data_IF_049140897407
#
_entry.id   IF_049140897407
#
_cell.length_a   1.000
_cell.length_b   1.000
_cell.length_c   1.000
_cell.angle_alpha   90.00
_cell.angle_beta   90.00
_cell.angle_gamma   90.00
#
_symmetry.space_group_name_H-M   'P 1'
#
loop_
_entity.id
_entity.type
_entity.pdbx_description
1 polymer ?
#
# COMPACT_ATOMS: atom_id res chain seq x y z
N UNK A 1 -12.08 -10.27 -16.79
CA UNK A 1 -10.89 -10.37 -15.83
C UNK A 1 -11.62 -9.56 -14.42
N UNK A 2 -12.99 -9.84 -14.57
CA UNK A 2 -13.36 -9.04 -12.94
C UNK A 2 -13.69 -10.29 -12.15
N UNK A 3 -13.40 -11.66 -12.39
CA UNK A 3 -13.81 -12.24 -11.15
C UNK A 3 -12.87 -12.52 -10.43
N UNK A 4 -11.81 -12.64 -10.28
CA UNK A 4 -10.23 -13.11 -9.43
C UNK A 4 -10.49 -11.60 -8.03
N UNK A 5 -10.57 -10.50 -8.72
CA UNK A 5 -11.14 -9.32 -7.35
C UNK A 5 -12.28 -9.44 -6.37
N UNK A 6 -13.32 -10.25 -6.68
CA UNK A 6 -14.57 -10.38 -5.82
C UNK A 6 -14.24 -11.32 -4.63
N UNK A 7 -13.25 -12.66 -4.63
CA UNK A 7 -12.85 -13.36 -4.28
C UNK A 7 -11.97 -13.07 -2.76
N UNK A 8 -11.11 -12.31 -2.95
CA UNK A 8 -9.88 -11.83 -2.12
C UNK A 8 -10.56 -10.88 -0.96
N UNK A 9 -11.57 -9.88 -1.02
CA UNK A 9 -12.00 -9.03 -0.43
C UNK A 9 -13.56 -9.66 -0.18
N UNK A 10 -14.55 -10.15 -0.44
CA UNK A 10 -15.86 -10.48 -0.11
C UNK A 10 -16.06 -11.37 0.93
N UNK A 11 -15.10 -11.47 2.13
CA UNK A 11 -15.65 -12.10 3.82
C UNK A 11 -16.78 -11.50 4.43
N UNK A 12 -18.29 -11.80 3.48
CA UNK A 12 -18.96 -10.92 4.60
C UNK A 12 -19.53 -11.92 5.78
N UNK A 13 -19.40 -11.25 6.81
CA UNK A 13 -20.04 -11.73 7.90
C UNK A 13 -21.29 -11.88 8.05
N UNK A 14 -21.56 -12.73 7.96
CA UNK A 14 -23.76 -13.77 7.78
C UNK A 14 -23.13 -13.61 9.78
N UNK A 15 -24.49 -12.60 10.05
CA UNK A 15 -24.50 -12.72 11.66
C UNK A 15 -25.58 -14.23 11.31
N UNK A 16 -25.20 -15.24 12.78
CA UNK A 16 -26.07 -15.78 12.53
C UNK A 16 -27.23 -15.42 14.06
N UNK A 17 -28.62 -15.00 13.55
CA UNK A 17 -29.33 -15.11 14.79
C UNK A 17 -30.00 -16.57 15.05
N UNK A 18 -29.28 -17.22 16.32
CA UNK A 18 -29.86 -18.03 16.89
C UNK A 18 -31.49 -17.64 17.72
N UNK A 19 -32.29 -17.70 17.36
CA UNK A 19 -33.53 -17.96 17.89
C UNK A 19 -34.07 -19.39 19.13
N UNK A 20 -33.84 -19.23 20.78
CA UNK A 20 -34.06 -20.00 21.09
C UNK A 20 -35.23 -20.49 21.49
N UNK A 21 -35.49 -21.92 21.81
CA UNK A 21 -36.94 -22.43 21.48
C UNK A 21 -36.68 -23.65 22.98
N UNK A 22 -37.58 -23.07 23.99
CA UNK A 22 -37.63 -23.85 25.10
C UNK A 22 -38.81 -24.80 24.80
N UNK A 23 -38.38 -26.25 25.40
CA UNK A 23 -39.44 -27.16 25.20
C UNK A 23 -38.38 -28.54 26.12
N UNK A 24 -39.35 -28.64 27.05
CA UNK A 24 -39.49 -29.35 28.58
C UNK A 24 -39.76 -30.74 28.23
N UNK A 25 -39.21 -31.16 29.36
CA UNK A 25 -39.66 -32.83 29.61
C UNK A 25 -40.20 -33.81 29.07
N UNK A 26 -39.73 -35.21 29.41
CA UNK A 26 -40.49 -35.49 30.65
C UNK A 26 -39.68 -37.31 30.35
N UNK A 27 -39.73 -37.98 31.55
CA UNK A 27 -39.81 -39.59 32.12
C UNK A 27 -39.85 -40.56 30.95
N UNK A 28 -38.65 -41.45 32.04
CA UNK A 28 -39.13 -42.70 32.25
C UNK A 28 -39.08 -44.14 31.86
N UNK A 29 -38.03 -45.11 32.05
CA UNK A 29 -38.60 -45.96 32.10
C UNK A 29 -37.81 -46.88 31.74
N UNK A 30 -37.59 -48.03 32.91
CA UNK A 30 -36.59 -48.98 32.94
C UNK A 30 -36.81 -50.00 32.01
N UNK A 31 -36.10 -51.27 31.84
CA UNK A 31 -37.05 -52.58 32.14
C UNK A 31 -36.08 -53.27 30.95
N UNK A 32 -35.32 -54.40 31.50
CA UNK A 32 -35.13 -55.86 30.89
C UNK A 32 -34.52 -56.47 29.77
N UNK A 33 -33.66 -57.13 30.39
CA UNK A 33 -33.02 -58.41 30.03
C UNK A 33 -33.92 -59.12 28.80
N UNK A 34 -32.79 -59.95 28.18
CA UNK A 34 -32.95 -60.80 26.98
C UNK A 34 -31.73 -61.47 26.45
N UNK A 35 -31.27 -62.32 27.60
CA UNK A 35 -29.95 -63.16 26.51
C UNK A 35 -30.35 -63.57 25.77
N UNK A 36 -29.35 -63.66 25.14
CA UNK A 36 -30.03 -64.92 23.56
C UNK A 36 -28.22 -64.75 22.75
N UNK A 37 -28.15 -65.88 22.82
CA UNK A 37 -27.01 -66.96 22.22
C UNK A 37 -27.04 -66.75 20.72
N UNK A 38 -25.96 -67.19 20.38
CA UNK A 38 -25.51 -68.21 18.97
C UNK A 38 -25.50 -67.04 17.68
N UNK A 39 -24.02 -67.14 17.23
CA UNK A 39 -23.95 -67.00 16.04
C UNK A 39 -22.66 -66.84 15.37
N UNK A 40 -21.84 -67.62 15.43
CA UNK A 40 -20.75 -67.83 14.55
C UNK A 40 -20.88 -67.37 13.40
N UNK A 41 -20.14 -66.33 13.04
CA UNK A 41 -19.87 -65.35 11.32
C UNK A 41 -18.57 -65.13 11.00
N UNK A 42 -18.19 -65.52 11.26
CA UNK A 42 -16.33 -65.23 9.94
C UNK A 42 -16.56 -64.21 9.29
N UNK A 43 -15.89 -63.49 8.66
CA UNK A 43 -15.85 -62.97 7.61
C UNK A 43 -16.03 -61.30 7.54
N UNK A 44 -15.17 -60.71 7.23
CA UNK A 44 -15.66 -59.18 6.60
C UNK A 44 -14.53 -58.17 7.28
N UNK A 45 -13.24 -58.42 7.39
CA UNK A 45 -12.36 -57.72 7.58
C UNK A 45 -12.36 -56.78 6.68
N UNK A 46 -13.58 -55.49 6.09
CA UNK A 46 -13.69 -54.48 5.60
C UNK A 46 -12.82 -53.47 6.47
N UNK A 47 -11.75 -53.43 5.76
CA UNK A 47 -11.00 -52.10 6.41
C UNK A 47 -11.34 -50.89 5.52
N UNK A 48 -12.00 -50.08 6.39
CA UNK A 48 -12.60 -48.61 6.31
C UNK A 48 -11.15 -47.72 6.45
N UNK A 49 -10.21 -47.89 5.18
CA UNK A 49 -8.91 -47.39 5.03
C UNK A 49 -9.57 -46.12 4.17
N UNK A 50 -10.67 -45.29 5.02
CA UNK A 50 -11.09 -43.81 4.74
C UNK A 50 -9.83 -43.32 4.56
N UNK A 51 -9.31 -42.80 3.23
CA UNK A 51 -8.10 -42.05 2.82
C UNK A 51 -8.41 -40.58 3.21
N UNK A 52 -8.27 -40.29 4.43
CA UNK A 52 -8.14 -38.91 4.87
C UNK A 52 -7.56 -37.80 4.27
N UNK A 53 -8.23 -37.46 3.20
CA UNK A 53 -7.71 -36.21 2.27
C UNK A 53 -7.41 -35.27 2.74
N UNK A 54 -6.53 -34.09 3.37
CA UNK A 54 -6.06 -33.17 4.25
C UNK A 54 -5.55 -32.22 3.12
N UNK A 55 -6.05 -30.83 2.91
CA UNK A 55 -5.47 -29.75 2.57
C UNK A 55 -4.01 -29.33 3.02
N UNK A 56 -3.11 -29.44 2.13
CA UNK A 56 -1.89 -29.16 2.11
C UNK A 56 -1.85 -27.18 3.21
N UNK A 57 -0.90 -27.43 4.39
CA UNK A 57 -0.60 -25.98 4.79
C UNK A 57 -0.39 -24.89 4.09
N UNK A 58 -0.71 -23.61 4.17
CA UNK A 58 -0.30 -22.20 3.58
C UNK A 58 1.29 -22.11 4.07
N UNK A 59 1.60 -21.72 2.58
CA UNK A 59 3.16 -21.15 2.58
C UNK A 59 2.97 -19.52 3.05
N UNK A 60 3.86 -19.15 3.94
CA UNK A 60 4.35 -17.67 3.87
C UNK A 60 5.19 -17.30 3.57
N UNK A 61 5.76 -16.12 3.18
CA UNK A 61 6.79 -16.04 2.57
C UNK A 61 7.11 -14.36 2.15
N UNK A 62 8.08 -13.73 2.18
CA UNK A 62 7.66 -12.02 2.19
C UNK A 62 8.30 -11.22 0.96
N UNK A 63 8.30 -10.56 -0.14
CA UNK A 63 8.80 -10.34 -1.27
C UNK A 63 9.06 -8.23 -1.34
N UNK A 64 10.19 -7.63 -1.32
CA UNK A 64 10.33 -6.84 -1.64
C UNK A 64 10.05 -6.31 -2.71
N UNK A 65 9.50 -4.83 -2.89
CA UNK A 65 9.44 -4.25 -4.27
C UNK A 65 9.87 -3.02 -4.30
N UNK A 66 10.52 -2.61 -5.46
CA UNK A 66 10.44 -1.17 -5.37
C UNK A 66 9.21 0.06 -5.17
N UNK A 67 9.31 0.76 -5.01
CA UNK A 67 8.28 2.10 -5.09
C UNK A 67 7.60 2.05 -6.00
N UNK A 68 8.36 2.23 -7.14
CA UNK A 68 7.54 2.37 -8.88
C UNK A 68 7.07 0.95 -9.47
N UNK A 69 7.48 -0.23 -8.57
CA UNK A 69 7.07 -1.65 -9.07
C UNK A 69 5.37 -1.39 -7.87
N UNK A 70 5.31 -1.00 -6.82
CA UNK A 70 4.17 -1.03 -6.39
C UNK A 70 3.30 0.11 -6.55
N UNK A 71 3.96 1.36 -7.30
CA UNK A 71 3.05 2.55 -7.71
C UNK A 71 2.41 1.78 -9.15
N UNK A 72 3.07 1.53 -9.95
CA UNK A 72 2.74 1.05 -11.49
C UNK A 72 1.77 -0.66 -11.77
N UNK A 73 2.27 -0.93 -10.15
CA UNK A 73 2.01 -2.61 -10.42
C UNK A 73 3.45 -3.28 -11.66
N UNK A 74 3.34 -4.57 -11.66
CA UNK A 74 3.89 -5.48 -12.89
C UNK A 74 3.98 -6.67 -12.21
N UNK A 75 5.08 -7.02 -13.25
CA UNK A 75 5.42 -8.87 -13.01
C UNK A 75 6.36 -8.88 -12.34
N UNK A 76 6.71 -9.40 -11.31
CA UNK A 76 8.09 -10.19 -10.64
C UNK A 76 7.67 -11.71 -10.52
N UNK A 77 9.24 -12.18 -10.74
CA UNK A 77 10.07 -13.62 -10.51
C UNK A 77 10.59 -13.39 -8.92
N UNK A 78 9.79 -14.08 -7.85
CA UNK A 78 10.43 -14.70 -6.91
C UNK A 78 10.52 -16.20 -6.88
N UNK A 79 12.08 -16.22 -6.16
CA UNK A 79 12.48 -17.50 -5.85
C UNK A 79 12.32 -17.99 -4.67
N UNK A 80 11.76 -19.24 -4.35
CA UNK A 80 11.06 -19.75 -3.24
C UNK A 80 11.44 -21.32 -2.81
N UNK A 81 12.24 -21.72 -1.95
CA UNK A 81 12.90 -23.10 -1.54
C UNK A 81 11.38 -23.67 -1.40
N UNK A 82 11.17 -24.88 -2.05
CA UNK A 82 9.45 -25.49 -1.65
C UNK A 82 10.13 -26.64 -0.67
N UNK A 83 9.03 -27.24 -0.07
CA UNK A 83 9.10 -28.47 0.97
C UNK A 83 10.29 -29.40 0.21
N UNK A 84 10.51 -29.83 -1.10
CA UNK A 84 11.12 -30.40 -1.42
C UNK A 84 12.96 -30.08 -1.35
N UNK A 85 13.30 -29.31 -1.15
CA UNK A 85 14.67 -28.52 -0.49
C UNK A 85 14.96 -28.27 -2.65
N UNK A 86 13.95 -28.30 -3.26
CA UNK A 86 13.86 -27.35 -4.84
C UNK A 86 14.14 -25.86 -4.89
N UNK A 87 14.40 -25.29 -5.56
CA UNK A 87 14.11 -23.82 -5.71
C UNK A 87 13.03 -23.63 -6.60
N UNK A 88 11.89 -23.44 -6.65
CA UNK A 88 11.02 -23.14 -7.32
C UNK A 88 10.93 -21.39 -7.33
N UNK A 89 10.86 -20.79 -9.35
CA UNK A 89 10.25 -19.93 -9.75
C UNK A 89 8.48 -19.36 -9.35
N UNK A 90 8.02 -18.49 -9.06
CA UNK A 90 6.86 -17.96 -8.68
C UNK A 90 6.77 -16.63 -10.20
N UNK A 91 5.88 -16.22 -10.58
CA UNK A 91 6.09 -15.39 -11.35
C UNK A 91 4.73 -14.78 -10.48
N UNK A 92 5.02 -13.48 -10.05
CA UNK A 92 3.61 -13.14 -9.31
C UNK A 92 3.85 -11.71 -9.71
N UNK A 93 2.34 -11.40 -9.78
CA UNK A 93 1.52 -9.80 -10.63
C UNK A 93 1.50 -9.39 -9.21
N UNK A 94 2.27 -7.94 -9.57
CA UNK A 94 2.13 -7.47 -8.08
C UNK A 94 0.98 -5.85 -8.68
N UNK A 95 -0.34 -5.85 -8.24
CA UNK A 95 -1.08 -5.03 -8.47
C UNK A 95 -0.84 -3.35 -8.45
N UNK A 96 -0.95 -2.65 -8.77
CA UNK A 96 -0.64 -1.17 -9.12
C UNK A 96 -1.59 -0.56 -7.90
N UNK A 97 -0.60 0.69 -7.19
CA UNK A 97 -1.27 0.87 -5.95
C UNK A 97 -1.04 0.52 -4.95
N UNK A 98 -0.16 -0.74 -4.72
CA UNK A 98 -0.16 -1.64 -3.13
C UNK A 98 0.59 -0.92 -2.27
N UNK A 99 0.58 -1.23 -0.96
CA UNK A 99 1.07 -0.54 0.00
C UNK A 99 1.76 -1.54 0.63
N UNK A 100 2.58 -1.45 1.66
CA UNK A 100 3.70 -2.51 2.59
C UNK A 100 2.41 -3.04 3.49
N UNK A 101 3.35 -4.11 3.53
CA UNK A 101 2.38 -4.71 4.43
C UNK A 101 1.30 -6.06 4.12
N UNK A 102 0.54 -5.77 2.73
CA UNK A 102 -0.06 -6.27 2.04
C UNK A 102 0.25 -7.82 1.91
N UNK A 103 -0.27 -8.62 1.56
CA UNK A 103 -0.59 -10.35 1.46
C UNK A 103 -1.03 -10.18 -0.18
N UNK A 104 -0.37 -10.93 -1.37
CA UNK A 104 -1.01 -11.35 -2.35
C UNK A 104 -0.89 -13.19 -2.05
N UNK A 105 -2.01 -13.65 -2.50
CA UNK A 105 -2.44 -15.23 -1.98
C UNK A 105 -2.07 -15.78 -3.47
N UNK A 106 -1.37 -16.50 -3.75
CA UNK A 106 -1.20 -17.74 -5.11
C UNK A 106 -1.96 -18.95 -4.28
N UNK A 107 -3.07 -19.58 -4.75
CA UNK A 107 -4.05 -20.60 -4.67
C UNK A 107 -2.90 -21.56 -5.17
N UNK A 108 -3.39 -22.83 -4.54
CA UNK A 108 -2.11 -24.17 -4.95
C UNK A 108 -0.61 -24.03 -4.70
N UNK A 109 -0.19 -22.96 -4.43
CA UNK A 109 1.29 -23.06 -4.32
C UNK A 109 2.00 -22.81 -2.98
N UNK A 110 1.53 -23.10 -1.75
CA UNK A 110 1.74 -23.84 -0.26
C UNK A 110 1.89 -25.20 -0.57
N UNK A 111 2.28 -25.76 0.90
CA UNK A 111 2.77 -27.37 0.67
C UNK A 111 1.77 -28.15 0.32
N UNK A 112 1.94 -29.47 -0.13
CA UNK A 112 1.10 -30.57 -0.65
C UNK A 112 0.35 -30.65 0.08
N UNK A 113 -1.18 -31.14 -0.14
CA UNK A 113 -1.75 -31.76 0.41
C UNK A 113 -1.62 -33.69 0.99
N UNK A 114 -1.97 -34.40 2.04
CA UNK A 114 -1.72 -35.61 2.40
C UNK A 114 -3.26 -36.62 1.67
N UNK A 115 -2.88 -37.55 1.24
CA UNK A 115 -3.90 -38.40 0.93
C UNK A 115 -4.88 -37.81 -0.42
N UNK A 116 -3.97 -36.98 -1.64
CA UNK A 116 -4.90 -36.57 -2.54
C UNK A 116 -5.03 -35.05 -2.25
N UNK A 117 -4.98 -34.37 -1.32
CA UNK A 117 -5.72 -32.94 -0.81
C UNK A 117 -5.21 -32.62 -1.46
N UNK A 118 -5.94 -31.51 -1.86
CA UNK A 118 -5.27 -29.86 -2.42
C UNK A 118 -3.97 -29.42 -2.03
N UNK A 119 -3.19 -28.76 -2.56
CA UNK A 119 -2.15 -27.96 -1.82
C UNK A 119 -2.63 -26.73 -1.04
N UNK A 120 -2.15 -26.34 0.04
CA UNK A 120 -2.46 -25.08 0.85
C UNK A 120 -1.40 -23.90 -0.29
N UNK A 121 -2.15 -22.74 0.07
CA UNK A 121 -1.84 -21.71 -0.83
C UNK A 121 -0.14 -20.91 -0.08
N UNK A 122 0.01 -20.03 -1.13
CA UNK A 122 1.42 -19.00 -0.50
C UNK A 122 0.79 -17.70 -0.26
N UNK A 123 0.80 -17.46 0.75
CA UNK A 123 1.07 -15.64 0.98
C UNK A 123 2.07 -15.13 1.12
N UNK A 124 2.14 -14.49 0.13
CA UNK A 124 3.52 -13.36 -0.29
C UNK A 124 2.93 -12.05 0.39
N UNK A 125 3.65 -11.81 1.75
CA UNK A 125 3.66 -10.71 2.52
C UNK A 125 4.57 -9.32 1.57
N UNK A 126 4.21 -8.45 1.33
CA UNK A 126 5.14 -7.12 0.30
C UNK A 126 5.55 -6.48 1.02
N UNK A 127 6.95 -6.17 1.02
CA UNK A 127 7.56 -4.58 1.49
C UNK A 127 7.99 -4.04 0.16
N UNK A 128 7.59 -2.25 0.59
CA UNK A 128 7.54 -1.53 -0.05
C UNK A 128 8.90 -0.86 0.23
N UNK A 129 10.25 -0.89 -0.74
CA UNK A 129 11.56 0.24 -0.62
C UNK A 129 10.95 1.68 -0.75
N UNK A 130 11.26 2.10 0.02
CA UNK A 130 11.40 4.21 -0.65
C UNK A 130 11.84 4.40 -1.03
N UNK A 131 12.06 5.27 -2.17
CA UNK A 131 12.30 6.14 -3.32
C UNK A 131 13.22 7.21 -2.04
N UNK A 132 14.29 7.45 -2.77
CA UNK A 132 14.65 8.90 -2.44
C UNK A 132 14.18 9.93 -3.29
N UNK A 133 13.75 11.08 -2.48
CA UNK A 133 13.27 12.26 -3.43
C UNK A 133 11.52 11.87 -3.32
N UNK A 134 10.93 11.05 -2.28
CA UNK A 134 9.52 11.02 -2.79
C UNK A 134 9.21 10.07 -1.50
N UNK A 135 7.80 10.33 -0.79
CA UNK A 135 7.52 9.97 0.47
C UNK A 135 5.90 9.46 0.09
N UNK A 136 5.52 8.60 0.40
CA UNK A 136 4.42 8.08 0.21
C UNK A 136 3.40 8.39 1.16
N UNK A 137 2.09 8.90 1.38
CA UNK A 137 1.16 8.72 2.31
C UNK A 137 -0.23 8.36 1.69
N UNK A 138 -0.14 6.71 2.05
CA UNK A 138 -1.45 6.17 1.09
C UNK A 138 -1.11 6.30 -0.22
N UNK A 139 -2.02 7.24 -1.16
CA UNK A 139 -1.74 7.41 -2.19
C UNK A 139 -1.59 8.50 -3.11
N UNK A 140 -1.08 9.37 -1.83
CA UNK A 140 -0.54 10.44 -1.94
C UNK A 140 0.70 10.30 -2.44
N UNK A 141 1.47 11.12 -2.62
CA UNK A 141 3.32 11.28 -2.89
C UNK A 141 3.66 12.83 -2.46
N UNK A 142 4.68 12.81 -1.59
CA UNK A 142 5.42 13.60 -1.08
C UNK A 142 6.53 14.24 -2.02
N UNK A 143 6.99 15.12 -2.58
CA UNK A 143 8.31 15.61 -3.14
C UNK A 143 8.84 16.93 -3.28
N UNK A 144 9.97 17.43 -2.91
CA UNK A 144 11.00 18.70 -3.03
C UNK A 144 10.62 18.97 -4.63
N UNK A 145 10.65 20.24 -4.61
CA UNK A 145 11.27 21.02 -5.96
C UNK A 145 11.99 21.88 -5.24
N UNK A 146 13.42 22.00 -5.83
CA UNK A 146 13.94 23.56 -5.71
C UNK A 146 14.12 24.74 -6.54
N UNK A 147 13.73 25.84 -6.17
CA UNK A 147 13.51 26.75 -7.26
C UNK A 147 14.41 27.68 -6.90
N UNK A 148 15.20 28.35 -7.86
CA UNK A 148 15.91 29.92 -7.55
C UNK A 148 15.27 30.73 -6.94
N UNK A 149 15.94 31.51 -5.94
CA UNK A 149 15.26 32.66 -5.24
C UNK A 149 14.49 33.59 -6.91
N UNK A 150 15.26 33.62 -7.73
CA UNK A 150 14.68 35.07 -8.17
C UNK A 150 13.24 34.55 -8.85
N UNK A 151 12.76 32.94 -9.01
CA UNK A 151 11.48 32.86 -9.60
C UNK A 151 10.86 32.13 -8.25
N UNK A 152 11.31 32.39 -7.39
CA UNK A 152 10.47 32.81 -5.39
C UNK A 152 9.66 34.17 -6.31
N UNK A 153 11.04 35.35 -5.99
CA UNK A 153 10.53 36.68 -6.27
C UNK A 153 9.50 37.15 -7.24
N UNK A 154 9.69 36.92 -8.59
CA UNK A 154 9.28 37.32 -9.69
C UNK A 154 8.08 36.46 -10.33
N UNK A 155 7.93 35.05 -9.62
CA UNK A 155 6.97 34.18 -10.34
C UNK A 155 7.83 33.27 -11.38
N UNK A 156 7.04 32.58 -12.28
CA UNK A 156 7.91 31.44 -13.43
C UNK A 156 7.43 30.20 -13.51
N UNK A 157 8.12 29.78 -14.28
CA UNK A 157 7.79 28.29 -14.54
C UNK A 157 8.78 27.44 -13.62
N UNK A 158 8.44 26.52 -13.31
CA UNK A 158 9.54 25.40 -12.05
C UNK A 158 9.24 24.13 -12.46
N UNK A 159 10.16 22.86 -13.37
CA UNK A 159 9.95 21.70 -13.37
C UNK A 159 9.73 20.88 -12.26
N UNK A 160 8.83 20.26 -11.62
CA UNK A 160 8.73 19.06 -11.02
C UNK A 160 8.79 17.93 -10.99
N UNK A 161 9.73 17.16 -10.41
CA UNK A 161 9.52 15.82 -11.08
C UNK A 161 8.26 14.42 -10.51
N UNK A 162 7.87 13.90 -11.12
CA UNK A 162 6.74 13.45 -10.58
C UNK A 162 6.70 11.62 -10.55
N UNK A 163 6.41 10.86 -10.09
CA UNK A 163 5.87 9.50 -10.33
C UNK A 163 5.65 9.35 -12.29
N UNK A 164 4.82 10.08 -12.41
CA UNK A 164 4.47 9.67 -14.10
C UNK A 164 5.89 10.57 -15.14
N UNK A 165 6.73 11.31 -14.67
CA UNK A 165 7.52 12.16 -15.28
C UNK A 165 7.66 13.79 -15.03
N UNK A 166 8.21 14.52 -15.93
CA UNK A 166 8.75 15.67 -15.14
C UNK A 166 7.12 16.63 -15.90
N UNK A 167 6.84 17.74 -14.84
CA UNK A 167 5.81 18.56 -15.11
C UNK A 167 6.11 19.81 -14.65
N UNK A 168 5.60 20.57 -15.65
CA UNK A 168 6.07 22.19 -15.45
C UNK A 168 4.92 22.85 -14.78
N UNK A 169 5.01 23.88 -13.47
CA UNK A 169 4.29 24.34 -12.91
C UNK A 169 4.35 25.84 -12.33
N UNK A 170 3.58 26.48 -12.84
CA UNK A 170 3.60 27.74 -12.73
C UNK A 170 3.80 28.46 -11.28
N UNK A 171 5.14 28.76 -10.89
CA UNK A 171 5.13 29.48 -9.58
C UNK A 171 4.25 30.86 -9.37
N UNK A 172 4.09 31.23 -8.48
CA UNK A 172 3.49 32.91 -8.16
C UNK A 172 4.40 33.64 -7.63
N UNK A 173 4.65 35.10 -7.86
CA UNK A 173 5.71 35.75 -7.56
C UNK A 173 5.26 36.15 -5.82
N UNK A 174 5.86 36.11 -5.04
CA UNK A 174 6.56 35.73 -3.71
C UNK A 174 6.18 34.50 -2.60
N UNK A 175 6.48 33.68 -3.66
CA UNK A 175 5.95 32.50 -3.23
C UNK A 175 7.06 31.81 -2.11
N UNK A 176 7.16 31.19 -0.75
CA UNK A 176 7.81 30.86 -0.13
C UNK A 176 8.68 29.73 0.13
N UNK A 177 9.38 30.00 0.71
CA UNK A 177 9.90 27.95 1.12
C UNK A 177 8.87 27.21 2.05
N UNK A 178 8.54 26.14 1.98
CA UNK A 178 7.94 25.31 2.75
C UNK A 178 6.18 25.92 1.54
N UNK A 179 6.36 26.65 0.73
CA UNK A 179 4.33 26.57 -0.07
C UNK A 179 4.52 24.96 -0.67
N UNK A 180 3.42 24.63 -0.44
CA UNK A 180 3.32 23.17 -0.81
C UNK A 180 2.55 23.30 -2.62
N UNK A 181 2.92 22.65 -3.55
CA UNK A 181 2.38 22.95 -4.78
C UNK A 181 1.12 21.64 -5.34
N UNK A 182 0.03 21.23 -5.33
CA UNK A 182 -0.23 20.43 -5.48
C UNK A 182 -0.69 20.14 -7.22
N UNK A 183 -0.33 18.61 -7.65
CA UNK A 183 -0.36 17.90 -8.54
C UNK A 183 -1.59 16.75 -8.48
N UNK A 184 -3.19 17.55 -9.51
CA UNK A 184 -4.34 16.91 -8.91
C UNK A 184 -3.52 15.38 -9.57
N UNK A 185 -3.96 14.46 -9.36
CA UNK A 185 -4.10 13.30 -10.33
C UNK A 185 -2.39 12.90 -10.71
N UNK A 186 -1.27 13.06 -9.94
CA UNK A 186 -0.12 12.62 -10.32
C UNK A 186 0.33 11.77 -8.82
N UNK A 187 -0.49 11.88 -7.93
CA UNK A 187 -0.10 10.20 -6.81
C UNK A 187 -0.48 9.04 -7.37
N UNK A 188 -0.32 7.89 -6.52
CA UNK A 188 -0.34 6.90 -6.53
C UNK A 188 -2.15 6.05 -6.80
N UNK A 189 -2.31 5.25 -7.60
CA UNK A 189 -3.35 4.47 -8.05
C UNK A 189 -4.21 3.68 -6.45
N UNK A 190 -5.14 3.92 -6.61
CA UNK A 190 -6.29 3.22 -6.26
C UNK A 190 -5.86 1.35 -6.55
N UNK A 191 -5.39 0.18 -5.91
CA UNK A 191 -4.82 -0.88 -6.35
C UNK A 191 -6.50 -1.46 -6.43
N UNK A 192 -8.01 -0.95 -6.21
CA UNK A 192 -8.96 -1.59 -6.35
C UNK A 192 -9.85 -0.79 -7.66
N UNK A 193 -9.27 0.57 -7.86
CA UNK A 193 -10.06 1.32 -8.80
C UNK A 193 -9.03 2.20 -9.59
N UNK A 194 -8.31 1.73 -10.50
CA UNK A 194 -7.08 2.42 -11.04
C UNK A 194 -7.66 3.58 -11.68
N UNK A 195 -9.01 4.67 -11.93
CA UNK A 195 -9.30 5.71 -12.53
C UNK A 195 -9.37 6.55 -11.68
N UNK A 196 -9.06 5.81 -9.71
CA UNK A 196 -9.10 6.77 -8.94
C UNK A 196 -6.96 6.93 -8.63
N UNK A 197 -6.96 8.43 -8.41
CA UNK A 197 -5.64 8.56 -8.02
C UNK A 197 -5.20 9.16 -7.18
N UNK A 198 -4.18 9.35 -6.27
CA UNK A 198 -3.69 10.44 -5.36
C UNK A 198 -3.45 11.78 -6.10
N UNK A 199 -3.18 12.49 -5.46
CA UNK A 199 -2.40 13.90 -5.78
C UNK A 199 -0.99 13.93 -5.52
N UNK A 200 0.10 14.83 -5.82
CA UNK A 200 1.56 14.51 -5.46
C UNK A 200 1.48 16.06 -5.03
N UNK A 201 2.05 16.17 -3.76
CA UNK A 201 2.54 17.58 -3.45
C UNK A 201 3.88 17.89 -3.44
N UNK A 202 4.65 18.56 -3.90
CA UNK A 202 5.39 19.41 -4.35
C UNK A 202 5.92 20.44 -3.10
N UNK A 203 6.70 20.27 -2.67
CA UNK A 203 7.50 21.37 -1.49
C UNK A 203 8.20 22.46 -1.62
N UNK A 204 8.30 23.28 -1.98
CA UNK A 204 8.98 24.11 -2.64
C UNK A 204 10.11 24.51 -1.29
N UNK A 205 11.63 24.24 -2.41
CA UNK A 205 12.86 25.00 -1.13
C UNK A 205 13.46 25.54 -2.50
N UNK A 206 13.85 27.20 -1.75
CA UNK A 206 14.44 28.11 -2.65
C UNK A 206 15.86 28.09 -2.03
N UNK A 207 16.33 27.36 -3.58
CA UNK A 207 17.78 27.39 -3.27
C UNK A 207 18.21 29.50 -3.91
N UNK A 208 19.45 29.14 -2.96
CA UNK A 208 20.43 30.45 -2.69
C UNK A 208 21.46 30.57 -3.43
N UNK A 209 21.79 31.39 -4.63
CA UNK A 209 23.06 31.04 -5.34
C UNK A 209 24.45 31.53 -4.31
N UNK A 210 25.35 29.88 -4.68
CA UNK A 210 26.43 30.64 -3.61
C UNK A 210 27.37 31.02 -4.65
N UNK A 211 27.47 30.89 -6.15
CA UNK A 211 28.40 31.60 -6.62
C UNK A 211 28.28 33.05 -7.05
N UNK A 212 28.09 33.84 -6.69
CA UNK A 212 27.95 35.67 -6.75
C UNK A 212 29.11 35.87 -7.61
N UNK A 213 28.66 36.21 -8.87
CA UNK A 213 29.77 37.56 -9.33
C UNK A 213 30.02 38.81 -8.27
N UNK A 214 30.43 39.31 -8.13
CA UNK A 214 31.06 40.55 -7.74
C UNK A 214 30.04 41.80 -8.03
N UNK A 215 29.45 42.16 -9.31
CA UNK A 215 28.27 42.31 -9.84
C UNK A 215 27.30 42.33 -8.81
N UNK A 216 26.82 41.30 -8.99
CA UNK A 216 25.57 40.35 -8.98
C UNK A 216 25.82 40.82 -7.04
N UNK A 217 26.31 40.38 -6.58
CA UNK A 217 26.66 40.93 -4.75
C UNK A 217 26.38 42.10 -5.16
N UNK A 218 26.72 43.13 -5.15
CA UNK A 218 26.65 44.66 -5.18
C UNK A 218 25.41 45.53 -5.82
N UNK A 219 24.55 44.02 -6.25
CA UNK A 219 22.58 44.40 -7.03
C UNK A 219 22.09 43.77 -5.69
N UNK A 220 22.88 42.72 -5.20
CA UNK A 220 21.85 42.51 -4.37
C UNK A 220 21.73 42.91 -2.80
N UNK A 221 22.80 43.63 -2.59
CA UNK A 221 23.13 44.71 -1.77
C UNK A 221 22.33 46.13 -1.67
N UNK A 222 22.44 46.60 -2.84
CA UNK A 222 21.06 48.14 -3.32
C UNK A 222 19.83 47.34 -2.96
N UNK A 223 19.72 45.86 -3.06
CA UNK A 223 18.71 45.50 -3.72
C UNK A 223 17.82 45.54 -2.17
N UNK A 224 18.67 44.49 -1.22
CA UNK A 224 18.60 44.88 0.25
C UNK A 224 18.13 46.46 0.97
N UNK A 225 18.99 47.29 0.42
CA UNK A 225 18.76 48.29 1.61
C UNK A 225 17.56 49.35 1.18
N UNK A 226 17.32 48.73 -0.27
CA UNK A 226 15.80 49.60 -0.80
C UNK A 226 14.96 48.56 -0.02
N UNK A 227 15.07 47.15 -0.21
CA UNK A 227 14.08 46.57 0.82
C UNK A 227 13.60 47.17 2.23
N UNK A 228 14.94 47.09 2.64
CA UNK A 228 15.34 47.77 4.04
C UNK A 228 14.72 49.47 4.32
N UNK A 229 14.81 50.21 3.89
CA UNK A 229 14.43 51.90 3.25
C UNK A 229 12.89 51.89 3.37
N UNK A 230 11.77 50.93 2.15
CA UNK A 230 10.57 50.85 2.10
C UNK A 230 10.12 50.12 3.85
N UNK A 231 10.78 49.46 4.58
CA UNK A 231 9.79 48.99 6.05
C UNK A 231 10.22 50.09 6.80
N UNK A 232 11.33 51.19 6.64
CA UNK A 232 11.13 52.56 7.81
C UNK A 232 10.53 53.46 7.57
N UNK A 233 9.76 53.65 6.51
CA UNK A 233 8.73 54.60 5.78
C UNK A 233 7.40 54.02 5.99
N UNK A 234 6.96 52.89 6.09
CA UNK A 234 6.13 52.54 6.94
C UNK A 234 5.75 52.51 8.60
N UNK A 235 6.48 52.57 9.04
CA UNK A 235 6.62 52.38 10.97
C UNK A 235 6.64 53.95 11.57
N UNK A 236 6.27 54.87 10.49
CA UNK A 236 6.47 55.97 11.28
C UNK A 236 5.16 57.15 10.98
N UNK A 237 4.09 56.03 10.44
CA UNK A 237 2.77 56.29 9.99
C UNK A 237 1.23 56.47 11.03
N UNK A 238 1.35 56.21 12.59
CA UNK A 238 0.49 56.51 13.40
C UNK A 238 0.96 56.69 15.03
N UNK A 239 0.37 57.93 15.40
CA UNK A 239 0.72 58.30 16.55
C UNK A 239 0.86 60.09 16.43
N UNK A 240 -0.28 60.91 16.34
CA UNK A 240 -0.67 61.96 16.84
C UNK A 240 -2.29 62.31 16.11
N UNK A 241 -2.85 62.39 17.13
CA UNK A 241 -4.58 63.10 16.92
C UNK A 241 -4.30 63.24 18.42
N UNK A 242 -4.30 64.52 19.22
CA UNK A 242 -5.17 64.48 20.26
C UNK A 242 -6.76 64.38 20.37
#
# INVERSE_FOLDING_TARGET
MDDILKNIFGGGFKKSKSSGGFGSSGFGGSGFHGSGFGGFGSNGTGGFGGSYSSKGEDLHAEVTVSFDEAAFGGKKVIRLQSSNGGIQNYEVNIPAGIESGKSIRLKGKGYPGVGGGEAGDLLLKVNVQDKPGYKREGRDVYTTVNIPFTTAVFGGEAKVHTIYGDVLCNIKPGTQSGTKIRLRGKGIVAMNNPSVHGDEYATVQIEVPTNLTPEARRKLKEFEQECNGSRRSRGFGSGSAA
#
